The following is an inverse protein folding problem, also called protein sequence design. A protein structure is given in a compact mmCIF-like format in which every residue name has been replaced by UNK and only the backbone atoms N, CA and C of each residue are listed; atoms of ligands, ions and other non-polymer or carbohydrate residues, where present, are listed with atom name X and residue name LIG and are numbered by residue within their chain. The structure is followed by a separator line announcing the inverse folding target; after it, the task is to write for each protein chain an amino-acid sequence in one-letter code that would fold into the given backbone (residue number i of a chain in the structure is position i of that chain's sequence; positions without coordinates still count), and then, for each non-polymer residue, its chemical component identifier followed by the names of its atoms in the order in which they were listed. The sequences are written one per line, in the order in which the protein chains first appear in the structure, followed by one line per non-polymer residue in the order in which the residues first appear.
data_IF_198447306054
#
_entry.id   IF_198447306054
#
_cell.length_a   1.000
_cell.length_b   1.000
_cell.length_c   1.000
_cell.angle_alpha   90.00
_cell.angle_beta   90.00
_cell.angle_gamma   90.00
#
_symmetry.space_group_name_H-M   'P 1'
#
loop_
_entity.id
_entity.type
_entity.pdbx_description
1 polymer ?
#
# COMPACT_ATOMS: atom_id res chain seq x y z
N UNK A 1 -28.84 -4.28 -25.30
CA UNK A 1 -27.96 -5.33 -24.49
C UNK A 1 -26.67 -5.00 -23.88
N UNK A 2 -27.32 -5.34 -22.62
CA UNK A 2 -26.18 -4.00 -21.10
C UNK A 2 -26.00 -5.75 -20.92
N UNK A 3 -24.60 -5.90 -20.35
CA UNK A 3 -23.91 -6.67 -19.45
C UNK A 3 -24.36 -6.32 -18.28
N UNK A 4 -24.87 -7.03 -17.47
CA UNK A 4 -24.87 -6.82 -16.02
C UNK A 4 -23.66 -7.81 -15.39
N UNK A 5 -23.15 -6.81 -14.59
CA UNK A 5 -21.93 -7.52 -13.53
C UNK A 5 -22.52 -8.43 -12.25
N UNK A 6 -22.74 -8.89 -12.50
CA UNK A 6 -23.29 -9.71 -11.50
C UNK A 6 -22.20 -9.53 -10.21
N UNK A 7 -22.06 -9.21 -9.13
CA UNK A 7 -21.53 -9.84 -8.37
C UNK A 7 -22.04 -10.84 -7.62
N UNK A 8 -21.73 -12.05 -7.79
CA UNK A 8 -21.73 -13.14 -7.30
C UNK A 8 -21.40 -13.54 -5.89
N UNK A 9 -22.86 -13.52 -5.60
CA UNK A 9 -22.70 -13.56 -4.14
C UNK A 9 -21.24 -14.15 -3.00
N UNK A 10 -20.71 -13.93 -2.59
CA UNK A 10 -19.28 -14.41 -1.69
C UNK A 10 -20.62 -15.40 -0.61
N UNK A 11 -20.30 -16.86 -1.15
CA UNK A 11 -21.58 -17.85 -0.58
C UNK A 11 -21.43 -17.83 1.28
N UNK A 12 -22.76 -17.47 1.81
CA UNK A 12 -22.43 -18.01 3.28
C UNK A 12 -21.88 -19.54 3.52
N UNK A 13 -20.50 -19.18 4.16
CA UNK A 13 -19.76 -20.38 4.54
C UNK A 13 -18.50 -20.29 3.37
N UNK A 14 -17.99 -19.80 2.84
CA UNK A 14 -16.82 -19.86 2.29
C UNK A 14 -15.54 -19.78 2.86
N UNK A 15 -15.07 -20.79 3.76
CA UNK A 15 -14.33 -21.02 4.93
C UNK A 15 -12.49 -20.62 3.94
N UNK A 16 -12.10 -19.44 4.26
CA UNK A 16 -11.11 -18.99 4.56
C UNK A 16 -9.93 -20.03 4.68
N UNK A 17 -8.97 -20.33 4.44
CA UNK A 17 -8.51 -21.41 4.70
C UNK A 17 -7.26 -20.74 5.59
N UNK A 18 -7.48 -20.36 6.92
CA UNK A 18 -6.68 -20.55 7.59
C UNK A 18 -5.92 -21.24 7.95
N UNK A 19 -4.22 -20.39 7.04
CA UNK A 19 -3.30 -21.51 7.21
C UNK A 19 -2.30 -20.99 7.75
N UNK A 20 -2.10 -21.46 9.04
CA UNK A 20 -1.10 -21.09 10.39
C UNK A 20 0.34 -21.26 10.25
N UNK A 21 0.82 -19.83 10.02
CA UNK A 21 2.31 -19.61 9.10
C UNK A 21 3.19 -19.61 10.13
N UNK A 22 3.93 -20.25 10.81
CA UNK A 22 4.86 -20.12 11.72
C UNK A 22 5.39 -19.15 11.97
N UNK A 23 5.48 -18.23 12.70
CA UNK A 23 6.30 -16.71 12.75
C UNK A 23 7.87 -17.61 12.10
N UNK A 24 8.03 -16.97 10.95
CA UNK A 24 9.46 -17.64 11.08
C UNK A 24 10.01 -15.84 10.15
N UNK A 25 11.15 -15.75 11.05
CA UNK A 25 12.45 -14.33 10.71
C UNK A 25 12.99 -14.75 9.28
N UNK A 26 12.66 -13.83 8.68
CA UNK A 26 13.16 -13.85 6.89
C UNK A 26 14.00 -12.43 6.95
N UNK A 27 15.11 -12.95 7.09
CA UNK A 27 16.25 -11.84 7.11
C UNK A 27 16.92 -11.48 5.93
N UNK A 28 16.16 -11.39 4.77
CA UNK A 28 15.82 -10.40 3.62
C UNK A 28 15.01 -9.08 4.07
N UNK A 29 14.17 -8.88 5.29
CA UNK A 29 13.57 -8.04 5.87
C UNK A 29 14.55 -7.50 6.67
N UNK A 30 15.44 -7.62 7.13
CA UNK A 30 16.43 -7.00 8.04
C UNK A 30 17.18 -6.15 7.08
N UNK A 31 17.68 -7.03 5.71
CA UNK A 31 19.24 -7.17 5.14
C UNK A 31 18.93 -5.49 4.13
N UNK A 32 17.82 -5.81 3.47
CA UNK A 32 17.60 -5.63 1.70
C UNK A 32 16.88 -4.23 2.53
N UNK A 33 17.26 -2.85 1.75
CA UNK A 33 16.83 -1.31 1.73
C UNK A 33 15.30 -1.27 0.96
N UNK A 34 14.48 -0.90 1.78
CA UNK A 34 12.91 -1.21 1.21
C UNK A 34 13.06 -0.21 -0.37
N UNK A 35 13.55 0.94 -0.12
CA UNK A 35 14.04 1.68 -1.17
C UNK A 35 14.65 1.54 -2.70
N UNK A 36 15.25 -0.05 -2.40
CA UNK A 36 16.03 -0.99 -3.62
C UNK A 36 14.97 -1.28 -4.52
N UNK A 37 14.30 -2.11 -4.10
CA UNK A 37 13.21 -2.35 -4.72
C UNK A 37 11.92 -1.14 -5.96
N UNK A 38 11.38 -2.21 -6.35
CA UNK A 38 10.50 -1.28 -7.78
C UNK A 38 9.55 -0.75 -7.39
N UNK A 39 8.86 -0.76 -6.37
CA UNK A 39 7.57 -0.40 -5.67
C UNK A 39 7.95 0.96 -4.90
N UNK A 40 9.12 1.51 -4.46
CA UNK A 40 9.22 2.59 -3.54
C UNK A 40 8.97 3.78 -4.40
N UNK A 41 8.88 3.73 -5.82
CA UNK A 41 8.67 5.04 -6.64
C UNK A 41 7.28 5.55 -6.69
N UNK A 42 6.37 4.21 -6.13
CA UNK A 42 4.51 4.62 -6.07
C UNK A 42 4.56 5.53 -5.04
N UNK A 43 5.42 5.45 -3.90
CA UNK A 43 5.50 6.31 -2.78
C UNK A 43 5.66 8.00 -3.34
N UNK A 44 6.49 8.30 -4.00
CA UNK A 44 6.84 9.44 -4.41
C UNK A 44 6.31 9.78 -5.74
N UNK A 45 4.61 9.35 -5.94
CA UNK A 45 3.82 9.51 -6.87
C UNK A 45 4.68 9.01 -8.27
N UNK A 46 5.11 8.17 -8.42
CA UNK A 46 5.42 7.83 -9.90
C UNK A 46 4.98 6.29 -9.97
N UNK A 47 5.28 5.55 -11.08
CA UNK A 47 4.90 4.46 -11.72
C UNK A 47 5.98 3.13 -11.50
N UNK A 48 6.07 2.27 -11.00
CA UNK A 48 7.33 1.21 -10.28
C UNK A 48 8.20 1.70 -11.20
N UNK A 49 9.71 1.47 -10.35
CA UNK A 49 10.57 1.31 -11.31
C UNK A 49 11.45 -0.02 -11.76
N UNK A 50 10.78 -0.42 -13.33
CA UNK A 50 10.92 -1.52 -14.07
C UNK A 50 11.85 -1.53 -14.08
N UNK A 51 12.76 -1.00 -13.95
CA UNK A 51 14.55 -1.16 -14.23
C UNK A 51 15.45 -1.33 -13.17
N UNK A 52 14.52 -1.60 -11.97
CA UNK A 52 15.57 -1.96 -10.86
C UNK A 52 15.29 -3.66 -10.75
N UNK A 53 15.54 -4.10 -9.87
CA UNK A 53 15.74 -5.73 -9.09
C UNK A 53 15.07 -5.78 -8.06
N UNK A 54 13.71 -6.85 -8.38
CA UNK A 54 12.86 -7.29 -7.32
C UNK A 54 13.23 -7.77 -5.95
N UNK A 55 12.86 -7.02 -4.69
CA UNK A 55 13.26 -7.05 -3.73
C UNK A 55 11.78 -7.65 -2.92
N UNK A 56 12.38 -8.23 -1.74
CA UNK A 56 11.15 -9.15 -0.85
C UNK A 56 10.03 -7.71 -0.36
N UNK A 57 10.82 -6.72 -0.17
CA UNK A 57 9.96 -5.56 -0.02
C UNK A 57 8.90 -5.31 -1.08
N UNK A 58 9.10 -5.52 -1.93
CA UNK A 58 8.32 -5.49 -3.46
C UNK A 58 7.11 -6.46 -3.52
N UNK A 59 7.12 -8.05 -2.67
CA UNK A 59 6.33 -8.96 -2.11
C UNK A 59 5.55 -8.27 -1.19
N UNK A 60 5.61 -7.01 -0.29
CA UNK A 60 4.31 -6.91 0.58
C UNK A 60 3.96 -5.04 0.11
N UNK A 61 4.84 -5.14 -0.84
CA UNK A 61 3.96 -3.40 -1.09
C UNK A 61 3.31 -3.51 -2.22
N UNK A 62 1.70 -4.30 -1.87
CA UNK A 62 0.61 -3.94 -2.93
C UNK A 62 -0.24 -2.70 -3.56
N UNK A 63 0.05 -2.73 -4.87
CA UNK A 63 -0.93 -2.09 -5.46
C UNK A 63 -2.38 -2.02 -5.40
N UNK A 64 -2.46 -2.82 -4.51
CA UNK A 64 -4.38 -2.88 -4.45
C UNK A 64 -4.98 -1.95 -3.70
N UNK A 65 -5.61 -1.93 -4.56
CA UNK A 65 -7.30 -0.44 -4.64
C UNK A 65 -8.36 -0.73 -4.50
N UNK A 66 -9.47 -0.01 -3.83
CA UNK A 66 -10.54 -0.07 -3.89
C UNK A 66 -11.08 0.89 -5.12
N UNK A 67 -11.66 0.27 -6.07
CA UNK A 67 -12.02 0.94 -7.13
C UNK A 67 -13.40 1.30 -6.60
N UNK A 68 -13.79 2.73 -6.44
CA UNK A 68 -14.94 3.26 -6.53
C UNK A 68 -15.34 4.34 -7.75
N UNK A 69 -16.39 3.75 -8.16
CA UNK A 69 -17.24 4.79 -9.55
C UNK A 69 -17.34 6.18 -8.53
N UNK A 70 -17.50 6.77 -9.03
CA UNK A 70 -17.75 8.53 -8.58
C UNK A 70 -17.63 9.11 -7.20
N UNK A 71 -16.16 9.00 -6.66
CA UNK A 71 -16.22 8.94 -5.36
C UNK A 71 -16.67 10.24 -4.70
N UNK A 72 -16.89 11.47 -5.70
CA UNK A 72 -17.04 12.51 -5.04
C UNK A 72 -18.79 12.40 -4.73
N UNK A 73 -19.85 11.67 -5.22
CA UNK A 73 -21.12 11.26 -4.75
C UNK A 73 -21.22 10.81 -3.23
N UNK A 74 -19.96 10.05 -2.62
CA UNK A 74 -19.69 9.92 -1.51
C UNK A 74 -18.78 10.97 -0.21
N UNK A 75 -18.48 11.98 -0.94
CA UNK A 75 -17.88 13.12 -0.33
C UNK A 75 -15.43 12.77 -0.08
N UNK A 76 -15.76 11.57 -1.39
CA UNK A 76 -14.43 11.14 -1.03
C UNK A 76 -13.36 11.37 -2.08
N UNK A 77 -12.69 12.22 -2.14
CA UNK A 77 -11.60 12.85 -2.87
C UNK A 77 -9.88 12.24 -2.31
N UNK A 78 -9.21 12.54 -3.41
CA UNK A 78 -7.48 12.21 -3.06
C UNK A 78 -7.25 10.92 -4.01
N UNK A 79 -7.79 10.49 -4.56
CA UNK A 79 -7.88 8.63 -5.03
C UNK A 79 -7.34 8.89 -6.48
N UNK A 80 -6.67 7.76 -6.94
CA UNK A 80 -6.27 8.07 -8.21
C UNK A 80 -6.92 7.54 -9.55
N UNK A 81 -7.53 7.94 -10.60
CA UNK A 81 -8.02 7.46 -12.12
C UNK A 81 -7.54 6.36 -12.58
N UNK A 82 -8.22 5.47 -12.01
CA UNK A 82 -8.17 4.06 -12.81
C UNK A 82 -8.38 4.23 -14.24
N UNK A 83 -9.28 5.13 -14.69
CA UNK A 83 -9.21 4.83 -16.16
C UNK A 83 -7.78 5.40 -16.88
N UNK A 84 -7.04 6.11 -16.14
CA UNK A 84 -5.89 6.42 -16.82
C UNK A 84 -4.86 5.57 -16.69
N UNK A 85 -4.62 5.23 -15.50
CA UNK A 85 -3.38 4.80 -14.72
C UNK A 85 -3.47 3.44 -14.85
N UNK A 86 -5.29 2.13 -14.76
CA UNK A 86 -4.74 0.98 -14.55
C UNK A 86 -4.59 0.30 -16.40
N UNK A 87 -3.75 -0.92 -16.16
CA UNK A 87 -3.04 -1.68 -17.07
C UNK A 87 -4.24 -1.96 -18.26
N UNK A 88 -5.59 -2.12 -17.58
CA UNK A 88 -6.41 -2.57 -18.51
C UNK A 88 -7.53 -1.25 -17.98
N UNK A 89 -7.41 0.44 -18.59
CA UNK A 89 -8.28 0.75 -18.26
C UNK A 89 -9.22 0.89 -18.59
N UNK A 90 -9.67 0.52 -19.84
CA UNK A 90 -10.93 -0.13 -20.08
C UNK A 90 -12.10 -0.83 -19.95
N UNK A 91 -11.27 -0.94 -18.17
CA UNK A 91 -12.18 -1.87 -17.34
C UNK A 91 -13.06 -1.30 -16.43
N UNK A 92 -12.75 0.33 -16.42
CA UNK A 92 -12.76 0.82 -15.45
C UNK A 92 -14.06 2.15 -15.91
N UNK A 93 -15.13 2.38 -15.38
CA UNK A 93 -15.98 3.17 -15.70
C UNK A 93 -15.63 4.93 -16.03
N UNK A 94 -15.45 5.85 -16.60
CA UNK A 94 -15.05 7.09 -16.23
C UNK A 94 -15.49 7.97 -15.22
N UNK A 95 -13.91 8.06 -14.58
CA UNK A 95 -14.85 8.97 -13.22
C UNK A 95 -14.38 7.86 -11.74
N UNK A 96 -13.67 6.45 -12.22
CA UNK A 96 -13.12 5.79 -11.67
C UNK A 96 -12.01 6.35 -10.60
N UNK A 97 -11.99 6.29 -9.24
CA UNK A 97 -11.12 6.53 -8.65
C UNK A 97 -10.31 5.23 -7.70
N UNK A 98 -9.23 4.81 -7.92
CA UNK A 98 -8.18 4.12 -6.80
C UNK A 98 -8.08 4.70 -5.80
N UNK A 99 -8.72 3.87 -4.39
CA UNK A 99 -8.05 4.44 -3.28
C UNK A 99 -7.26 3.27 -2.24
N UNK A 100 -6.12 3.45 -2.15
CA UNK A 100 -5.31 2.58 -1.38
C UNK A 100 -5.92 2.45 0.22
N UNK A 101 -4.89 1.06 0.34
CA UNK A 101 -6.02 0.85 1.31
C UNK A 101 -4.90 1.31 2.68
N UNK A 102 -5.05 1.38 3.47
CA UNK A 102 -5.25 2.11 4.48
C UNK A 102 -3.63 0.98 5.79
N UNK A 103 -3.80 0.29 5.29
CA UNK A 103 -2.63 -0.81 6.42
C UNK A 103 -1.74 -0.31 5.04
N UNK A 104 -1.66 -0.78 3.96
CA UNK A 104 -0.96 -0.32 2.54
C UNK A 104 0.26 0.64 3.06
N UNK A 105 -1.00 1.57 3.88
CA UNK A 105 0.33 3.22 3.93
C UNK A 105 1.04 3.10 5.45
N UNK A 106 0.60 1.80 6.16
CA UNK A 106 0.74 1.80 7.26
C UNK A 106 2.45 1.00 7.20
N UNK A 107 2.17 -0.06 5.99
CA UNK A 107 3.51 -0.87 5.62
C UNK A 107 4.69 -0.21 5.20
N UNK A 108 4.42 0.90 4.43
CA UNK A 108 5.13 1.92 3.53
C UNK A 108 5.72 2.55 4.56
N UNK A 109 4.91 3.11 5.56
CA UNK A 109 5.69 4.10 6.73
C UNK A 109 7.02 3.25 7.45
N UNK A 110 6.36 1.53 7.82
CA UNK A 110 7.52 1.03 8.43
C UNK A 110 8.81 0.63 7.57
N UNK A 111 9.00 0.33 6.08
CA UNK A 111 9.54 0.87 4.97
C UNK A 111 10.45 1.92 5.16
N UNK A 112 10.24 3.16 5.05
CA UNK A 112 10.42 4.20 5.51
C UNK A 112 11.21 4.31 6.46
N UNK A 113 10.74 4.21 7.39
CA UNK A 113 11.42 3.76 9.19
C UNK A 113 12.59 2.50 9.01
N UNK A 114 12.35 1.82 8.28
CA UNK A 114 13.62 1.02 8.29
C UNK A 114 14.43 1.81 7.52
N UNK A 115 14.51 2.10 5.94
CA UNK A 115 15.15 2.74 5.27
C UNK A 115 16.10 4.05 6.30
N UNK A 116 15.11 4.82 6.78
CA UNK A 116 16.09 5.71 7.77
C UNK A 116 17.30 5.40 8.66
N UNK A 117 16.85 3.92 9.52
CA UNK A 117 17.93 3.44 10.33
C UNK A 117 19.14 2.62 9.46
N UNK A 118 19.07 2.29 8.16
CA UNK A 118 20.11 2.17 7.48
C UNK A 118 21.00 3.49 7.17
N UNK A 119 20.40 4.22 6.54
CA UNK A 119 21.31 5.75 6.33
C UNK A 119 21.80 5.73 7.58
N UNK A 120 21.20 6.12 9.20
CA UNK A 120 21.84 6.20 9.94
C UNK A 120 23.37 5.31 10.30
N UNK A 121 22.96 3.87 10.31
CA UNK A 121 23.44 2.73 10.60
C UNK A 121 25.21 2.93 9.57
N UNK A 122 24.43 3.63 8.36
CA UNK A 122 25.60 3.98 7.63
C UNK A 122 26.33 5.25 7.31
N UNK A 123 25.87 5.92 8.60
CA UNK A 123 26.37 6.87 8.81
C UNK A 123 25.81 8.52 8.00
N UNK A 124 24.72 7.93 7.18
CA UNK A 124 24.24 9.22 6.45
C UNK A 124 23.18 10.01 7.14
N UNK A 125 23.62 11.37 7.26
CA UNK A 125 22.30 12.30 7.73
C UNK A 125 21.50 12.20 7.05
N UNK A 126 20.28 12.11 8.24
CA UNK A 126 18.81 12.69 7.98
C UNK A 126 18.37 14.06 7.16
N UNK A 127 17.67 14.26 6.34
CA UNK A 127 16.93 15.57 6.23
C UNK A 127 16.11 15.97 6.98
N UNK A 128 16.07 17.06 7.04
CA UNK A 128 14.94 18.03 7.33
C UNK A 128 13.14 17.26 7.36
N UNK A 129 13.39 17.37 5.73
CA UNK A 129 11.73 16.12 5.20
C UNK A 129 12.04 14.93 5.76
N UNK A 130 12.74 14.26 5.58
CA UNK A 130 12.89 13.20 6.12
C UNK A 130 12.92 13.03 7.47
N UNK A 131 13.16 13.46 7.97
CA UNK A 131 12.73 14.11 9.94
C UNK A 131 10.89 13.88 9.95
N UNK A 132 10.68 14.78 9.16
CA UNK A 132 8.85 15.08 8.87
C UNK A 132 8.18 14.13 8.55
N UNK A 133 9.16 13.68 7.27
CA UNK A 133 8.16 12.53 6.73
C UNK A 133 8.32 11.16 8.04
N UNK A 134 9.67 10.86 8.60
CA UNK A 134 9.94 10.04 9.87
C UNK A 134 8.35 10.08 11.12
N UNK A 135 8.04 11.03 11.70
CA UNK A 135 7.12 12.03 12.57
C UNK A 135 5.95 11.25 11.71
N UNK A 136 5.75 11.25 10.45
CA UNK A 136 4.09 10.97 9.79
C UNK A 136 3.67 9.33 10.00
N UNK A 137 5.33 8.98 9.73
CA UNK A 137 5.48 7.45 10.03
C UNK A 137 4.71 6.83 10.89
N UNK A 138 5.47 7.60 12.12
CA UNK A 138 5.59 7.05 13.35
C UNK A 138 4.27 7.30 13.35
N UNK A 139 3.29 8.58 13.38
CA UNK A 139 1.45 9.03 13.80
C UNK A 139 0.56 7.38 13.37
N UNK A 140 1.25 7.19 11.61
CA UNK A 140 0.50 6.17 10.73
C UNK A 140 0.34 5.08 11.65
N UNK A 141 2.07 4.78 12.26
CA UNK A 141 2.10 3.32 12.89
C UNK A 141 1.30 3.10 14.26
N UNK A 142 0.79 4.40 14.63
CA UNK A 142 -0.24 4.68 16.07
C UNK A 142 -1.20 4.03 15.37
N UNK A 143 -1.94 4.84 14.91
CA UNK A 143 -3.15 4.34 14.02
C UNK A 143 -3.55 3.30 13.68
N UNK A 144 -2.43 1.79 13.40
CA UNK A 144 -2.94 0.57 13.61
C UNK A 144 -3.39 0.00 14.77
N UNK A 145 -3.23 0.33 15.94
CA UNK A 145 -3.95 -0.06 17.50
C UNK A 145 -5.37 0.83 17.46
N UNK A 146 -5.40 2.02 17.10
CA UNK A 146 -6.87 2.57 17.39
C UNK A 146 -8.18 2.19 16.45
N UNK A 147 -7.82 1.67 15.13
CA UNK A 147 -8.94 1.17 14.19
C UNK A 147 -9.12 -0.19 14.95
N UNK A 148 -8.19 -0.53 16.11
CA UNK A 148 -9.22 -1.84 16.92
C UNK A 148 -9.60 -1.59 17.65
N UNK A 149 -9.55 -0.56 18.60
CA UNK A 149 -10.15 0.01 19.86
C UNK A 149 -10.99 1.17 19.37
N UNK A 150 -12.36 0.65 18.96
CA UNK A 150 -13.48 1.35 18.82
C UNK A 150 -14.27 0.11 19.07
N UNK A 151 -15.44 -0.30 20.29
CA UNK A 151 -16.29 -1.06 19.78
C UNK A 151 -17.52 0.14 20.01
N UNK A 152 -18.19 -0.32 19.11
CA UNK A 152 -19.67 -0.06 18.59
C UNK A 152 -20.34 1.12 19.74
#
# INVERSE_FOLDING_TARGET
MTPSMSWKNASPGQHIPWIPRPFRADDRFINEDPYAGKAWSLYKGKSFAFERESTVWDDIYPGDFIAIENPGKYGFDGGVDLSAIAANSTEFAAGTQGFGLAFLHQIHCIGVMKHYLLQQRDGNNMTEQQFHHADHCLEMTRQVRLNIIKPF
#
